data_IF_248230238440
#
_entry.id   IF_248230238440
#
_cell.length_a   1.000
_cell.length_b   1.000
_cell.length_c   1.000
_cell.angle_alpha   90.00
_cell.angle_beta   90.00
_cell.angle_gamma   90.00
#
_symmetry.space_group_name_H-M   'P 1'
#
loop_
_entity.id
_entity.type
_entity.pdbx_description
1 polymer ?
#
# COMPACT_ATOMS: atom_id res chain seq x y z
N UNK A 1 -19.14 4.24 2.15
CA UNK A 1 -18.04 5.04 1.48
C UNK A 1 -17.13 4.64 0.21
N UNK A 2 -16.66 5.15 -0.71
CA UNK A 2 -15.98 4.54 -1.56
C UNK A 2 -14.18 4.56 -1.23
N UNK A 3 -14.21 3.22 -1.69
CA UNK A 3 -12.71 2.34 -1.40
C UNK A 3 -11.60 3.36 -2.50
N UNK A 4 -12.61 4.58 -3.14
CA UNK A 4 -11.40 4.81 -4.24
C UNK A 4 -10.01 5.47 -4.18
N UNK A 5 -9.80 5.89 -2.94
CA UNK A 5 -8.64 6.40 -2.75
C UNK A 5 -7.66 5.24 -1.78
N UNK A 6 -7.84 4.52 -1.38
CA UNK A 6 -7.36 3.06 -0.88
C UNK A 6 -6.74 2.34 -2.19
N UNK A 7 -7.42 2.02 -3.03
CA UNK A 7 -7.22 1.71 -4.43
C UNK A 7 -5.74 2.53 -5.18
N UNK A 8 -6.63 3.72 -5.18
CA UNK A 8 -6.02 4.54 -5.51
C UNK A 8 -4.52 4.52 -4.98
N UNK A 9 -4.31 4.79 -3.63
CA UNK A 9 -2.92 4.81 -3.12
C UNK A 9 -2.19 3.63 -3.47
N UNK A 10 -2.76 1.93 -3.46
CA UNK A 10 -2.25 1.12 -4.03
C UNK A 10 -1.22 0.94 -4.99
N UNK A 11 -2.42 1.20 -6.56
CA UNK A 11 -1.85 1.55 -7.64
C UNK A 11 -0.91 2.45 -7.92
N UNK A 12 -0.88 3.28 -6.83
CA UNK A 12 0.03 4.48 -7.25
C UNK A 12 1.67 3.54 -6.85
N UNK A 13 1.63 2.70 -5.39
CA UNK A 13 2.90 2.34 -5.02
C UNK A 13 2.86 1.31 -5.63
N UNK A 14 2.06 0.56 -6.74
CA UNK A 14 2.46 -0.28 -8.07
C UNK A 14 3.62 0.39 -8.91
N UNK A 15 2.79 1.59 -9.94
CA UNK A 15 3.37 2.43 -10.79
C UNK A 15 4.02 3.46 -10.51
N UNK A 16 4.29 4.00 -9.09
CA UNK A 16 4.87 5.39 -9.49
C UNK A 16 6.12 4.97 -8.30
N UNK A 17 7.12 4.89 -8.20
CA UNK A 17 8.85 4.70 -7.81
C UNK A 17 8.45 5.52 -6.46
N UNK A 18 8.04 6.98 -7.09
CA UNK A 18 8.22 8.24 -5.98
C UNK A 18 7.81 8.18 -4.87
N UNK A 19 6.61 7.61 -5.16
CA UNK A 19 5.16 7.34 -4.23
C UNK A 19 6.38 6.09 -3.17
N UNK A 20 6.59 4.95 -3.76
CA UNK A 20 6.93 3.89 -3.13
C UNK A 20 7.97 3.89 -2.40
N UNK A 21 9.39 4.94 -2.98
CA UNK A 21 10.11 5.46 -1.75
C UNK A 21 9.97 6.15 -1.09
N UNK A 22 9.16 7.18 -1.07
CA UNK A 22 8.44 7.73 -0.32
C UNK A 22 7.64 7.25 0.94
N UNK A 23 6.54 6.35 0.50
CA UNK A 23 6.24 4.94 1.56
C UNK A 23 7.01 4.29 2.25
N UNK A 24 8.23 3.91 1.71
CA UNK A 24 9.41 3.83 1.86
C UNK A 24 10.06 4.61 3.54
N UNK A 25 10.25 5.31 2.99
CA UNK A 25 10.80 6.48 4.27
C UNK A 25 9.53 6.97 5.24
N UNK A 26 8.47 7.36 4.25
CA UNK A 26 7.72 7.47 5.60
C UNK A 26 6.14 7.53 4.94
N UNK A 27 5.68 6.24 5.41
CA UNK A 27 4.22 5.44 4.68
C UNK A 27 3.21 6.72 5.30
N UNK A 28 2.78 6.95 7.00
CA UNK A 28 1.94 8.01 7.11
C UNK A 28 1.85 9.25 6.22
N UNK A 29 3.10 10.00 6.07
CA UNK A 29 3.32 11.06 5.01
C UNK A 29 2.94 10.62 3.22
N UNK A 30 3.59 9.62 2.90
CA UNK A 30 2.84 9.22 1.62
C UNK A 30 1.69 9.30 1.96
N UNK A 31 0.55 8.59 3.43
CA UNK A 31 -0.92 8.36 2.93
C UNK A 31 -1.46 9.37 2.93
N UNK A 32 -0.66 10.79 3.53
CA UNK A 32 -1.58 12.46 3.54
C UNK A 32 -1.99 12.77 2.60
N UNK A 33 -1.28 12.04 1.50
CA UNK A 33 -1.85 13.03 -0.59
C UNK A 33 -3.20 12.04 -0.51
N UNK A 34 -4.21 11.15 0.33
CA UNK A 34 -4.91 10.56 0.04
C UNK A 34 -6.13 10.50 0.75
N UNK A 35 -7.30 10.41 0.27
CA UNK A 35 -8.52 11.00 1.80
C UNK A 35 -8.80 9.49 2.04
N UNK A 36 -7.85 9.12 2.69
CA UNK A 36 -7.95 7.68 3.64
C UNK A 36 -8.97 7.71 4.74
N UNK A 37 -9.70 6.91 5.23
CA UNK A 37 -10.47 6.59 6.54
C UNK A 37 -9.27 6.60 7.90
N UNK A 38 -9.94 6.49 8.77
CA UNK A 38 -8.55 6.06 10.33
C UNK A 38 -8.51 4.57 10.04
N UNK A 39 -9.72 3.76 9.34
CA UNK A 39 -9.76 2.40 9.21
C UNK A 39 -8.22 1.90 8.16
N UNK A 40 -8.74 2.93 7.26
CA UNK A 40 -8.05 2.72 5.87
C UNK A 40 -6.73 2.46 6.16
N UNK A 41 -6.19 3.42 7.09
CA UNK A 41 -4.99 4.02 7.30
C UNK A 41 -4.05 3.00 8.34
N UNK A 42 -4.75 2.72 9.15
CA UNK A 42 -4.85 1.64 10.19
C UNK A 42 -4.46 0.42 9.41
N UNK A 43 -5.29 -0.01 8.72
CA UNK A 43 -4.98 -1.12 7.75
C UNK A 43 -4.15 -1.37 6.58
N UNK A 44 -3.37 0.00 6.14
CA UNK A 44 -2.16 0.11 5.71
C UNK A 44 -0.73 0.05 6.46
N UNK A 45 -0.98 0.47 7.42
CA UNK A 45 0.00 0.83 8.77
C UNK A 45 0.27 -0.92 8.85
N UNK A 46 -0.49 -1.77 8.94
CA UNK A 46 -0.89 -3.13 9.38
C UNK A 46 0.34 -3.70 8.74
N UNK A 47 0.02 -3.66 7.02
CA UNK A 47 1.12 -4.27 6.24
C UNK A 47 0.35 -5.37 5.64
N UNK A 48 -0.54 -5.86 6.28
CA UNK A 48 -1.48 -7.18 6.20
C UNK A 48 -2.62 -6.90 5.07
N UNK A 49 -2.83 -7.48 3.93
CA UNK A 49 -3.65 -7.45 2.49
C UNK A 49 -5.25 -7.95 3.15
N UNK A 50 -5.08 -8.94 4.14
CA UNK A 50 -6.28 -9.28 4.44
C UNK A 50 -7.24 -8.37 5.22
N UNK A 51 -6.65 -7.67 5.75
CA UNK A 51 -7.51 -6.48 6.07
C UNK A 51 -7.70 -5.26 4.93
N UNK A 52 -7.28 -5.14 4.45
CA UNK A 52 -7.24 -4.26 3.19
C UNK A 52 -8.37 -5.18 2.56
N UNK A 53 -8.83 -5.96 2.09
CA UNK A 53 -9.64 -6.94 1.50
C UNK A 53 -10.82 -6.60 1.75
N UNK A 54 -11.67 -6.23 3.16
CA UNK A 54 -13.23 -6.32 4.24
C UNK A 54 -13.42 -4.12 3.38
N UNK A 55 -12.34 -3.68 3.49
CA UNK A 55 -12.52 -2.21 3.08
C UNK A 55 -12.31 -1.96 1.31
N UNK A 56 -12.60 -2.85 0.48
CA UNK A 56 -13.04 -2.67 -0.84
C UNK A 56 -11.50 -2.77 -1.86
N UNK A 57 -10.52 -2.93 -1.05
CA UNK A 57 -9.17 -2.79 -2.01
C UNK A 57 -9.02 -4.31 -2.94
N UNK A 58 -8.92 -3.76 -3.93
CA UNK A 58 -8.52 -4.85 -5.12
C UNK A 58 -8.00 -5.74 -4.98
N UNK A 59 -8.19 -7.41 -4.61
CA UNK A 59 -7.00 -8.06 -4.44
C UNK A 59 -5.73 -8.26 -4.74
N UNK A 60 -5.45 -8.09 -5.94
CA UNK A 60 -4.19 -7.55 -6.53
C UNK A 60 -3.35 -6.12 -6.49
N UNK A 61 -3.98 -5.72 -5.81
CA UNK A 61 -3.57 -4.42 -5.49
C UNK A 61 -2.93 -4.31 -4.03
N UNK A 62 -3.74 -4.88 -3.19
CA UNK A 62 -3.64 -5.11 -1.74
C UNK A 62 -2.42 -5.64 -1.26
N UNK A 63 -1.39 -6.83 -1.98
CA UNK A 63 -0.56 -7.80 -2.20
C UNK A 63 0.31 -6.56 -2.46
N UNK A 64 0.65 -5.23 -3.22
CA UNK A 64 1.38 -4.49 -3.37
C UNK A 64 2.24 -3.71 -1.99
N UNK A 65 1.42 -3.42 -0.49
CA UNK A 65 1.01 -3.22 0.48
C UNK A 65 2.55 -3.82 1.39
N UNK A 66 3.03 -5.19 0.83
CA UNK A 66 3.61 -6.17 1.25
C UNK A 66 4.96 -5.59 0.99
N UNK A 67 5.38 -5.16 -0.67
CA UNK A 67 6.87 -4.66 -0.43
C UNK A 67 7.28 -3.44 0.39
N UNK A 68 6.70 -2.90 1.08
CA UNK A 68 7.06 -1.84 2.11
C UNK A 68 7.60 -2.87 3.57
N UNK A 69 6.97 -3.89 3.59
CA UNK A 69 7.44 -4.84 4.84
C UNK A 69 9.03 -5.62 4.25
N UNK A 70 10.23 -5.07 5.61
CA UNK A 70 11.57 -5.74 5.09
C UNK A 70 11.79 -7.19 4.53
N UNK A 71 10.99 -8.29 5.27
CA UNK A 71 10.79 -8.99 5.06
C UNK A 71 10.42 -9.91 3.48
N UNK A 72 9.68 -8.65 3.24
CA UNK A 72 9.59 -9.14 1.31
C UNK A 72 10.47 -8.32 0.09
N UNK A 73 11.09 -7.09 1.05
CA UNK A 73 12.47 -7.02 0.00
C UNK A 73 12.89 -7.31 -0.68
N UNK A 74 13.79 -8.71 0.66
CA UNK A 74 14.76 -9.82 0.60
C UNK A 74 13.90 -11.35 -0.86
N UNK A 75 12.67 -10.99 -0.94
CA UNK A 75 12.19 -11.68 -1.56
C UNK A 75 12.93 -11.59 -3.55
N UNK A 76 13.12 -12.45 -3.81
CA UNK A 76 13.73 -12.63 -5.25
C UNK A 76 12.59 -12.69 -6.21
N UNK A 77 11.56 -12.83 -5.75
CA UNK A 77 10.42 -12.48 -6.97
C UNK A 77 10.05 -10.89 -6.96
N UNK A 78 10.46 -9.97 -6.19
CA UNK A 78 10.23 -8.30 -6.27
C UNK A 78 12.09 -7.76 -6.89
N UNK A 79 12.56 -8.35 -6.70
CA UNK A 79 14.24 -8.25 -7.14
C UNK A 79 14.13 -8.07 -8.73
N UNK A 80 13.52 -8.46 -9.60
CA UNK A 80 13.66 -8.44 -10.86
C UNK A 80 13.40 -7.17 -11.61
N UNK A 81 14.81 -6.27 -11.92
CA UNK A 81 14.16 -5.33 -12.84
C UNK A 81 13.83 -5.45 -14.14
#
# INVERSE_FOLDING_TARGET
MSSYHLNRFLFDLKMNESIFQEALADLKGAMSRYDLTLEEREALIAGDPRKLRPLGAHGMLALYIMRLHPDFRTNIYWSQK
#
